data_IF_429061903995
#
_entry.id   IF_429061903995
#
_cell.length_a   1.000
_cell.length_b   1.000
_cell.length_c   1.000
_cell.angle_alpha   90.00
_cell.angle_beta   90.00
_cell.angle_gamma   90.00
#
_symmetry.space_group_name_H-M   'P 1'
#
loop_
_entity.id
_entity.type
_entity.pdbx_description
1 polymer ?
#
# COMPACT_ATOMS: atom_id res chain seq x y z
N UNK A 1 20.81 8.59 6.23
CA UNK A 1 19.93 8.95 7.96
C UNK A 1 18.83 8.47 7.58
N UNK A 2 18.62 7.71 8.83
CA UNK A 2 17.38 7.17 8.96
C UNK A 2 15.88 8.10 9.67
N UNK A 3 15.10 8.82 9.15
CA UNK A 3 14.12 9.60 9.30
C UNK A 3 12.69 8.93 9.45
N UNK A 4 12.25 9.36 10.40
CA UNK A 4 11.06 9.28 10.77
C UNK A 4 9.70 10.25 10.98
N UNK A 5 8.86 9.66 10.16
CA UNK A 5 7.44 10.33 10.74
C UNK A 5 7.35 10.98 11.50
N UNK A 6 7.57 12.63 11.89
CA UNK A 6 7.07 13.29 13.75
C UNK A 6 5.47 13.37 13.84
N UNK A 7 5.24 13.88 14.50
CA UNK A 7 4.12 14.01 15.24
C UNK A 7 2.85 14.51 14.34
N UNK A 8 3.29 15.49 13.61
CA UNK A 8 2.18 16.10 12.63
C UNK A 8 2.48 15.01 11.49
N UNK A 9 2.92 14.35 11.24
CA UNK A 9 3.13 13.75 9.72
C UNK A 9 2.03 12.35 9.81
N UNK A 10 2.72 11.76 10.96
CA UNK A 10 1.72 10.49 11.07
C UNK A 10 0.40 10.82 11.47
N UNK A 11 -0.60 12.36 11.63
CA UNK A 11 -1.77 12.07 11.45
C UNK A 11 -2.11 12.25 9.94
N UNK A 12 -1.34 12.90 9.27
CA UNK A 12 -1.38 13.09 7.85
C UNK A 12 -1.48 11.40 6.74
N UNK A 13 -1.02 10.60 7.39
CA UNK A 13 -0.97 9.00 6.94
C UNK A 13 -1.41 8.39 7.28
N UNK A 14 -1.85 8.88 8.67
CA UNK A 14 -3.45 7.82 8.84
C UNK A 14 -4.81 8.32 8.22
N UNK A 15 -5.04 9.84 8.09
CA UNK A 15 -6.21 10.45 7.46
C UNK A 15 -5.85 9.48 5.69
N UNK A 16 -4.85 9.84 5.30
CA UNK A 16 -4.48 9.11 3.24
C UNK A 16 -4.98 8.21 3.58
N UNK A 17 -4.93 7.06 4.20
CA UNK A 17 -5.40 5.55 4.66
C UNK A 17 -7.03 5.79 4.53
N UNK A 18 -7.53 6.45 5.83
CA UNK A 18 -8.78 6.55 6.11
C UNK A 18 -9.62 6.92 4.48
N UNK A 19 -9.28 8.13 3.87
CA UNK A 19 -10.02 8.37 2.60
C UNK A 19 -9.54 7.44 1.52
N UNK A 20 -8.16 6.67 1.66
CA UNK A 20 -7.96 5.69 0.66
C UNK A 20 -8.93 4.24 0.73
N UNK A 21 -9.38 4.32 1.60
CA UNK A 21 -10.42 3.05 2.42
C UNK A 21 -12.07 3.52 1.45
N UNK A 22 -12.04 4.33 1.56
CA UNK A 22 -13.77 4.78 0.76
C UNK A 22 -13.31 5.44 -0.68
N UNK A 23 -12.19 5.43 -1.35
CA UNK A 23 -12.15 5.72 -2.71
C UNK A 23 -12.23 4.29 -3.10
N UNK A 24 -11.12 3.36 -2.49
CA UNK A 24 -10.81 1.88 -2.88
C UNK A 24 -12.37 1.31 -3.07
N UNK A 25 -13.30 1.49 -1.38
CA UNK A 25 -14.57 0.65 -1.43
C UNK A 25 -16.00 1.05 -2.75
N UNK A 26 -15.43 2.69 -3.06
CA UNK A 26 -16.51 3.52 -3.94
C UNK A 26 -16.10 2.50 -5.40
N UNK A 27 -14.27 2.71 -5.74
CA UNK A 27 -14.13 2.17 -7.16
C UNK A 27 -14.64 0.51 -7.29
N UNK A 28 -14.33 -0.36 -6.43
CA UNK A 28 -14.52 -1.97 -6.18
C UNK A 28 -16.18 -1.96 -6.09
N UNK A 29 -16.89 -1.21 -6.15
CA UNK A 29 -18.11 -1.19 -5.37
C UNK A 29 -18.63 -2.64 -4.31
N UNK A 30 -17.26 -2.34 -3.56
CA UNK A 30 -17.73 -3.00 -2.21
C UNK A 30 -18.00 -2.52 -0.48
N UNK A 31 -18.58 -3.25 0.00
CA UNK A 31 -18.60 -2.95 1.31
C UNK A 31 -17.65 -3.03 2.17
N UNK A 32 -17.82 -2.43 3.20
CA UNK A 32 -16.65 -2.31 4.88
C UNK A 32 -16.27 -3.50 4.54
N UNK A 33 -17.45 -4.66 4.61
CA UNK A 33 -17.37 -5.85 5.66
C UNK A 33 -16.48 -6.69 4.63
N UNK A 34 -16.31 -6.30 3.14
CA UNK A 34 -15.67 -6.87 2.06
C UNK A 34 -13.75 -6.04 2.53
N UNK A 35 -13.29 -5.26 2.98
CA UNK A 35 -11.94 -4.76 3.47
C UNK A 35 -11.64 -5.52 4.41
N UNK A 36 -12.59 -5.15 5.41
CA UNK A 36 -12.30 -5.63 6.70
C UNK A 36 -12.07 -7.95 7.00
N UNK A 37 -12.51 -8.41 5.91
CA UNK A 37 -12.07 -9.54 5.42
C UNK A 37 -10.48 -9.94 4.85
N UNK A 38 -10.08 -8.55 4.12
CA UNK A 38 -8.31 -8.98 3.47
C UNK A 38 -8.02 -8.30 4.94
N UNK A 39 -7.91 -8.09 5.92
CA UNK A 39 -7.36 -8.05 7.45
C UNK A 39 -5.83 -7.45 6.83
N UNK A 40 -5.83 -5.96 6.96
CA UNK A 40 -4.63 -5.52 7.31
C UNK A 40 -4.39 -4.45 8.10
N UNK A 41 -3.08 -4.00 8.15
CA UNK A 41 -2.65 -3.16 8.77
C UNK A 41 -1.36 -2.00 8.50
N UNK A 42 -0.97 -1.07 9.17
CA UNK A 42 -0.28 0.25 8.53
C UNK A 42 0.95 0.15 9.59
N UNK A 43 1.93 0.20 9.02
CA UNK A 43 3.01 0.62 9.95
C UNK A 43 3.90 1.61 9.29
N UNK A 44 4.54 2.65 10.17
CA UNK A 44 5.35 3.24 9.90
C UNK A 44 6.82 3.08 10.01
N UNK A 45 7.89 3.38 9.70
CA UNK A 45 9.15 3.05 9.58
C UNK A 45 9.81 3.13 11.28
N UNK A 46 9.11 3.58 12.17
CA UNK A 46 9.78 3.37 13.43
C UNK A 46 9.29 2.29 14.08
N UNK A 47 8.51 1.58 13.26
CA UNK A 47 7.25 0.32 14.27
C UNK A 47 7.72 -0.89 13.30
N UNK A 48 8.76 -1.15 12.37
CA UNK A 48 8.83 -1.79 11.32
C UNK A 48 10.50 -2.76 11.86
N UNK A 49 9.75 -4.04 11.67
CA UNK A 49 11.18 -4.97 12.30
C UNK A 49 12.08 -5.11 10.59
N UNK A 50 13.06 -5.31 11.37
CA UNK A 50 13.99 -5.18 10.01
C UNK A 50 13.87 -6.07 8.78
N UNK A 51 13.30 -7.20 8.58
CA UNK A 51 12.69 -7.42 7.58
C UNK A 51 11.67 -6.84 6.47
N UNK A 52 10.95 -6.40 7.35
CA UNK A 52 10.18 -5.12 6.77
C UNK A 52 10.84 -3.51 6.60
N UNK A 53 11.56 -3.61 6.51
CA UNK A 53 12.27 -2.47 6.19
C UNK A 53 13.18 -3.02 4.68
N UNK A 54 12.83 -1.40 4.03
CA UNK A 54 13.11 -2.22 2.28
C UNK A 54 13.61 -0.86 1.76
N UNK A 55 14.49 -0.65 1.01
CA UNK A 55 15.36 0.20 0.26
C UNK A 55 14.48 0.05 -0.99
N UNK A 56 14.56 1.72 -1.51
CA UNK A 56 14.05 1.91 -3.23
C UNK A 56 12.14 2.46 -3.44
N UNK A 57 11.20 1.42 -2.17
CA UNK A 57 10.23 1.66 -2.11
C UNK A 57 9.47 2.93 -1.17
N UNK A 58 8.67 3.54 -1.53
CA UNK A 58 7.77 3.90 -0.95
C UNK A 58 7.06 3.77 0.61
N UNK A 59 6.42 2.10 0.35
CA UNK A 59 6.03 1.58 0.88
C UNK A 59 6.28 0.05 0.29
N UNK A 60 6.13 -1.17 0.76
CA UNK A 60 5.76 -2.53 0.59
C UNK A 60 5.31 -3.30 1.63
N UNK A 61 4.17 -4.40 1.15
CA UNK A 61 3.57 -5.25 1.39
C UNK A 61 3.96 -6.49 2.39
N UNK A 62 3.64 -6.80 3.52
CA UNK A 62 3.95 -8.25 3.90
C UNK A 62 2.54 -9.14 4.52
N UNK A 63 2.85 -10.48 3.33
CA UNK A 63 2.16 -11.18 3.82
C UNK A 63 1.97 -11.89 5.36
N UNK A 64 1.48 -12.37 5.92
CA UNK A 64 1.27 -13.09 7.50
C UNK A 64 0.53 -14.14 7.41
N UNK A 65 0.27 -15.40 7.40
CA UNK A 65 -0.69 -16.04 7.63
C UNK A 65 -0.60 -16.73 8.70
N UNK A 66 -1.57 -16.71 9.53
CA UNK A 66 -2.11 -17.38 10.52
C UNK A 66 -2.39 -18.66 10.97
N UNK A 67 -1.72 -19.67 11.25
CA UNK A 67 -2.33 -21.23 11.11
C UNK A 67 -2.33 -21.31 13.02
N UNK A 68 -4.13 -21.33 12.98
CA UNK A 68 -4.51 -22.23 14.54
C UNK A 68 -3.84 -24.05 14.77
N UNK A 69 -3.00 -24.19 15.91
CA UNK A 69 -2.66 -25.25 15.96
C UNK A 69 -3.67 -25.51 16.78
N UNK A 70 -4.87 -26.76 16.02
CA UNK A 70 -5.79 -28.06 16.36
C UNK A 70 -5.40 -28.87 16.23
N UNK A 71 -5.23 -28.94 17.93
CA UNK A 71 -4.80 -30.49 18.51
C UNK A 71 -6.50 -31.50 17.93
N UNK A 72 -7.36 -30.99 17.31
CA UNK A 72 -8.76 -31.81 17.47
C UNK A 72 -9.46 -31.43 16.27
N UNK A 73 -9.01 -32.09 14.98
CA UNK A 73 -9.68 -32.02 13.72
C UNK A 73 -8.46 -32.26 12.66
N UNK A 74 -9.08 -33.64 11.99
CA UNK A 74 -8.58 -33.97 10.50
C UNK A 74 -8.54 -33.41 9.31
N UNK A 75 -9.80 -32.22 9.85
CA UNK A 75 -10.47 -31.48 8.25
C UNK A 75 -10.66 -30.26 8.72
N UNK A 76 -9.94 -28.94 8.67
CA UNK A 76 -10.14 -27.84 8.70
C UNK A 76 -9.09 -27.33 8.85
N UNK A 77 -8.33 -26.76 8.41
CA UNK A 77 -7.04 -25.51 9.03
C UNK A 77 -7.51 -24.35 8.92
N UNK A 78 -8.42 -23.97 9.95
CA UNK A 78 -8.94 -22.47 10.01
C UNK A 78 -7.60 -21.61 10.45
N UNK A 79 -6.98 -21.15 9.16
CA UNK A 79 -5.57 -19.95 9.08
C UNK A 79 -6.53 -18.94 8.70
N UNK A 80 -6.46 -17.65 8.84
CA UNK A 80 -6.00 -16.22 8.09
C UNK A 80 -4.57 -15.76 7.56
N UNK A 81 -4.87 -15.46 6.34
CA UNK A 81 -3.91 -14.59 5.75
C UNK A 81 -4.33 -13.08 6.41
N UNK A 82 -2.99 -12.04 6.58
CA UNK A 82 -3.41 -10.69 7.15
C UNK A 82 -1.90 -10.55 6.23
N UNK A 83 -2.32 -8.72 5.72
CA UNK A 83 -1.89 -7.89 4.81
C UNK A 83 -0.89 -6.98 5.97
N UNK A 84 0.28 -6.23 5.95
CA UNK A 84 0.77 -5.43 6.56
C UNK A 84 1.56 -4.26 5.52
N UNK A 85 1.14 -2.79 5.20
CA UNK A 85 1.66 -2.03 4.59
C UNK A 85 2.65 -1.43 5.77
N UNK A 86 3.61 -1.58 4.68
CA UNK A 86 5.02 -0.89 5.94
C UNK A 86 5.63 -0.18 5.27
N UNK A 87 5.28 1.22 5.49
CA UNK A 87 5.45 2.71 5.20
C UNK A 87 7.25 3.14 5.41
N UNK A 88 7.77 3.31 4.51
CA UNK A 88 9.39 3.57 4.26
C UNK A 88 9.38 5.19 4.29
N UNK A 89 9.31 5.52 5.46
CA UNK A 89 8.73 6.73 6.49
C UNK A 89 9.92 8.04 5.52
N UNK A 90 11.71 7.37 5.68
CA UNK A 90 12.63 8.09 5.16
C UNK A 90 13.03 8.15 3.80
N UNK A 91 11.97 7.40 2.78
CA UNK A 91 11.85 7.13 1.35
C UNK A 91 11.30 8.26 0.99
N UNK A 92 9.68 8.27 1.35
CA UNK A 92 8.69 9.20 1.05
C UNK A 92 9.61 10.69 1.68
N UNK A 93 9.79 10.75 2.75
CA UNK A 93 10.07 11.78 3.10
C UNK A 93 11.35 13.31 2.18
N UNK A 94 12.33 11.97 1.87
CA UNK A 94 12.73 12.27 1.27
C UNK A 94 12.82 12.62 -0.12
N UNK A 95 11.77 12.30 -0.94
CA UNK A 95 10.54 12.66 -2.41
C UNK A 95 10.19 13.56 -1.83
N UNK A 96 9.64 14.13 -0.79
CA UNK A 96 9.06 15.22 -0.77
C UNK A 96 9.75 16.32 -0.17
N UNK A 97 10.93 16.30 0.15
CA UNK A 97 12.03 17.12 -0.13
C UNK A 97 12.64 17.39 -1.18
N UNK A 98 12.91 16.84 -2.23
CA UNK A 98 13.45 16.64 -3.00
C UNK A 98 12.80 17.16 -4.19
N UNK A 99 11.11 16.94 -4.16
CA UNK A 99 10.09 17.82 -4.81
C UNK A 99 10.62 19.47 -4.63
N UNK A 100 10.82 19.67 -3.88
CA UNK A 100 11.11 21.01 -3.72
C UNK A 100 9.79 21.88 -3.11
N UNK A 101 8.78 21.40 -2.97
CA UNK A 101 7.49 21.56 -2.30
C UNK A 101 6.72 21.45 -3.50
N UNK A 102 6.87 21.05 -4.75
CA UNK A 102 5.76 20.52 -5.79
C UNK A 102 4.93 19.21 -5.22
N UNK A 103 5.69 18.52 -4.67
CA UNK A 103 4.91 17.23 -4.04
C UNK A 103 4.81 17.26 -2.67
N UNK A 104 3.46 17.22 -2.42
CA UNK A 104 2.86 17.83 -0.78
C UNK A 104 3.15 16.21 -0.16
N UNK A 105 3.27 16.22 1.20
CA UNK A 105 2.79 14.61 1.62
C UNK A 105 1.40 14.15 1.72
N UNK A 106 1.03 14.95 2.16
CA UNK A 106 -0.70 14.46 1.71
C UNK A 106 -1.27 13.51 0.30
N UNK A 107 -1.07 14.19 -0.48
CA UNK A 107 -1.43 13.91 -2.18
C UNK A 107 -0.42 12.50 -2.24
N UNK A 108 0.78 12.73 -2.09
CA UNK A 108 1.67 11.36 -1.96
C UNK A 108 1.46 10.38 -1.36
N UNK A 109 1.11 10.82 -0.28
CA UNK A 109 0.31 9.60 0.77
C UNK A 109 -1.18 8.88 0.66
N UNK A 110 -1.48 9.55 0.35
CA UNK A 110 -2.88 9.37 -0.55
C UNK A 110 -2.76 7.96 -1.55
N UNK A 111 -2.13 8.66 -3.01
CA UNK A 111 -1.46 8.21 -4.12
C UNK A 111 -1.02 6.35 -3.31
N UNK A 112 -0.09 6.64 -1.99
CA UNK A 112 0.54 5.42 -1.18
C UNK A 112 -0.31 4.58 -1.12
N UNK A 113 -1.38 5.07 -0.15
CA UNK A 113 -2.26 4.57 0.37
C UNK A 113 -3.53 3.58 -0.56
N UNK A 114 -3.59 4.57 -1.30
CA UNK A 114 -4.82 4.05 -2.19
C UNK A 114 -4.28 2.62 -2.95
N UNK A 115 -2.58 3.07 -3.86
CA UNK A 115 -1.99 1.80 -4.27
C UNK A 115 -1.90 0.31 -3.57
N UNK A 116 -1.17 0.45 -2.27
CA UNK A 116 -1.04 -0.71 -1.45
C UNK A 116 -2.70 -1.04 -1.01
N UNK A 117 -3.68 -0.15 -0.58
CA UNK A 117 -4.53 -0.92 -0.55
C UNK A 117 -5.50 -2.17 -1.87
N UNK A 118 -5.54 -0.68 -3.00
CA UNK A 118 -5.66 -2.12 -4.26
C UNK A 118 -4.98 -3.92 -4.23
N UNK A 119 -3.61 -3.28 -3.86
CA UNK A 119 -2.97 -4.62 -3.60
C UNK A 119 -3.29 -5.55 -2.76
N UNK A 120 -4.01 -4.75 -1.32
CA UNK A 120 -4.31 -5.53 -0.64
C UNK A 120 -5.87 -6.32 -1.33
N UNK A 121 -6.78 -5.90 -1.30
CA UNK A 121 -8.09 -6.60 -1.85
C UNK A 121 -7.59 -7.32 -3.00
N UNK A 122 -6.19 -7.43 -4.24
CA UNK A 122 -6.20 -7.96 -5.29
C UNK A 122 -5.28 -9.07 -4.24
N UNK A 123 -4.74 -9.13 -3.96
CA UNK A 123 -4.41 -10.21 -3.30
C UNK A 123 -5.18 -11.14 -1.83
N UNK A 124 -6.00 -10.49 -1.02
CA UNK A 124 -6.94 -11.27 -0.76
C UNK A 124 -7.98 -12.19 -1.12
N UNK A 125 -8.85 -11.18 -2.17
CA UNK A 125 -9.43 -11.94 -3.10
C UNK A 125 -9.05 -12.99 -3.93
N UNK A 126 -8.01 -12.95 -4.05
CA UNK A 126 -6.73 -14.56 -5.22
C UNK A 126 -7.33 -13.66 -6.43
N UNK A 127 -7.73 -12.53 -6.78
CA UNK A 127 -7.29 -12.48 -8.23
C UNK A 127 -5.84 -11.75 -8.83
N UNK A 128 -4.48 -11.68 -7.59
CA UNK A 128 -3.40 -11.50 -7.85
C UNK A 128 -2.73 -12.59 -7.16
N UNK A 129 -1.52 -13.44 -7.60
CA UNK A 129 -0.74 -14.21 -6.72
C UNK A 129 0.28 -13.19 -5.77
N UNK A 130 0.47 -13.16 -4.56
CA UNK A 130 1.24 -12.60 -3.98
C UNK A 130 2.52 -12.76 -4.02
N UNK A 131 2.89 -14.48 -4.25
CA UNK A 131 4.06 -15.36 -4.52
C UNK A 131 4.27 -15.12 -5.96
N UNK A 132 3.68 -14.54 -6.74
CA UNK A 132 4.06 -15.17 -8.00
C UNK A 132 5.44 -14.59 -8.69
N UNK A 133 6.06 -15.19 -9.77
CA UNK A 133 7.25 -14.50 -10.17
C UNK A 133 7.57 -13.03 -10.41
N UNK A 134 8.35 -12.60 -11.00
CA UNK A 134 8.49 -11.32 -10.84
C UNK A 134 7.81 -10.72 -12.52
N UNK A 135 7.93 -11.57 -13.61
CA UNK A 135 7.08 -10.98 -14.55
C UNK A 135 5.42 -10.61 -14.46
N UNK A 136 5.46 -11.26 -13.70
CA UNK A 136 3.80 -11.76 -13.13
C UNK A 136 3.43 -10.14 -12.07
N UNK A 137 4.55 -10.49 -11.18
CA UNK A 137 4.20 -8.68 -10.34
C UNK A 137 4.46 -7.36 -11.31
N UNK A 138 5.36 -7.71 -12.13
CA UNK A 138 5.29 -6.43 -12.89
C UNK A 138 4.38 -5.89 -13.76
N UNK A 139 3.36 -7.14 -14.04
CA UNK A 139 1.79 -7.76 -14.91
C UNK A 139 0.76 -6.13 -13.87
N UNK A 140 0.67 -6.85 -12.65
CA UNK A 140 0.48 -6.64 -11.71
C UNK A 140 0.55 -5.12 -11.27
N UNK A 141 1.75 -4.56 -10.98
CA UNK A 141 2.05 -3.30 -10.77
C UNK A 141 1.46 -2.23 -11.73
N UNK A 142 1.15 -2.52 -13.30
CA UNK A 142 1.10 -1.92 -14.29
C UNK A 142 -0.41 -2.27 -13.87
N UNK A 143 -1.44 -3.24 -13.89
CA UNK A 143 -2.59 -2.80 -13.58
C UNK A 143 -2.85 -2.42 -12.11
N UNK A 144 -2.46 -2.33 -11.15
CA UNK A 144 -2.52 -1.46 -9.89
C UNK A 144 -2.44 0.04 -10.38
N UNK A 145 -1.23 0.28 -10.82
CA UNK A 145 -0.90 1.80 -11.07
C UNK A 145 -2.10 2.13 -12.14
N UNK A 146 -2.89 1.79 -12.37
CA UNK A 146 -3.98 1.90 -13.66
C UNK A 146 -5.11 2.27 -12.95
N UNK A 147 -5.39 1.20 -11.93
CA UNK A 147 -6.88 1.43 -10.99
C UNK A 147 -6.61 2.00 -10.17
N UNK A 148 -5.22 2.44 -9.54
CA UNK A 148 -4.53 3.51 -8.58
C UNK A 148 -5.41 4.88 -9.23
N UNK A 149 -4.57 5.64 -10.91
CA UNK A 149 -4.82 6.48 -11.51
C UNK A 149 -6.71 6.61 -11.34
N UNK A 150 -7.55 5.39 -11.58
CA UNK A 150 -8.97 5.22 -11.86
C UNK A 150 -9.63 5.83 -10.23
N UNK A 151 -9.31 5.28 -9.59
CA UNK A 151 -9.74 5.67 -8.35
C UNK A 151 -9.51 6.65 -7.53
N UNK A 152 -8.21 7.51 -7.81
CA UNK A 152 -8.26 8.93 -7.92
C UNK A 152 -8.75 10.11 -8.45
N UNK A 153 -9.72 9.68 -9.53
CA UNK A 153 -10.09 10.62 -10.33
C UNK A 153 -11.28 11.49 -9.96
N UNK A 154 -11.96 10.98 -8.88
CA UNK A 154 -12.79 11.51 -8.16
C UNK A 154 -12.62 13.09 -7.03
N UNK A 155 -10.53 12.87 -6.51
CA UNK A 155 -9.78 13.81 -6.10
C UNK A 155 -9.04 14.00 -6.69
N UNK A 156 -8.95 13.89 -8.07
CA UNK A 156 -8.08 15.33 -8.67
C UNK A 156 -7.95 16.51 -8.58
N UNK A 157 -6.91 16.87 -7.60
CA UNK A 157 -6.77 18.26 -7.93
C UNK A 157 -5.01 18.75 -8.07
N UNK A 158 -4.89 19.66 -8.59
CA UNK A 158 -3.04 20.01 -9.73
C UNK A 158 -2.32 19.62 -8.25
N UNK A 159 -2.68 19.25 -7.56
CA UNK A 159 -1.23 18.63 -6.72
C UNK A 159 -1.18 16.77 -7.06
N UNK A 160 -2.64 16.20 -6.45
CA UNK A 160 -2.69 14.85 -7.35
C UNK A 160 -2.63 14.90 -8.39
N UNK A 161 -2.12 15.55 -9.24
CA UNK A 161 -1.82 15.25 -10.87
C UNK A 161 -0.43 15.46 -10.87
N UNK A 162 0.28 16.66 -10.16
CA UNK A 162 1.87 16.14 -10.07
C UNK A 162 2.21 15.18 -9.45
N UNK A 163 1.70 14.17 -8.65
CA UNK A 163 1.96 12.90 -8.02
C UNK A 163 1.72 11.78 -9.41
N UNK A 164 0.58 12.01 -10.04
CA UNK A 164 0.10 10.86 -10.81
C UNK A 164 1.03 11.34 -12.21
N UNK A 165 1.32 12.43 -12.15
CA UNK A 165 2.37 12.56 -13.36
C UNK A 165 3.86 11.82 -13.15
N UNK A 166 4.15 12.34 -12.08
CA UNK A 166 5.70 11.84 -11.43
C UNK A 166 5.68 10.37 -11.35
N UNK A 167 4.47 9.76 -11.13
CA UNK A 167 4.27 7.80 -11.16
C UNK A 167 4.16 7.28 -12.92
N UNK A 168 3.70 8.17 -13.63
CA UNK A 168 3.31 8.20 -14.87
C UNK A 168 4.46 7.32 -15.94
N UNK A 169 5.77 8.06 -15.61
CA UNK A 169 6.51 8.35 -16.39
C UNK A 169 8.03 7.42 -16.55
N UNK A 170 8.45 7.02 -14.94
CA UNK A 170 9.63 6.52 -14.73
C UNK A 170 10.07 6.42 -13.14
N UNK A 171 9.19 6.14 -12.65
CA UNK A 171 9.49 5.36 -10.97
C UNK A 171 8.92 4.27 -11.16
N UNK A 172 9.91 3.09 -11.32
CA UNK A 172 10.04 1.54 -11.22
C UNK A 172 9.31 1.87 -9.49
N UNK A 173 8.05 1.60 -9.27
CA UNK A 173 8.03 0.60 -7.85
C UNK A 173 8.20 -0.17 -7.85
N UNK A 174 9.20 -1.07 -8.77
CA UNK A 174 9.29 -2.41 -8.63
C UNK A 174 10.17 -2.60 -8.26
N UNK A 175 11.26 -2.30 -7.50
CA UNK A 175 12.09 -2.39 -5.96
C UNK A 175 11.52 -2.95 -4.84
N UNK A 176 10.25 -4.24 -5.73
CA UNK A 176 9.27 -4.93 -4.90
C UNK A 176 10.18 -6.27 -5.13
N UNK A 177 10.68 -7.44 -4.93
CA UNK A 177 10.24 -8.13 -4.08
C UNK A 177 12.29 -8.87 -3.63
N UNK A 178 12.98 -9.03 -2.78
CA UNK A 178 14.02 -10.07 -2.45
C UNK A 178 14.02 -10.16 -0.90
#
# INVERSE_FOLDING_TARGET
MIRYFNAAQIPVAARAFNDAEKLVLRHFRLSEDDLRKNKYDVKTLAFLDEHEVRDGAFAHLCKYSYEKPSERAPEGREGFDFYRVCLQDNIILDAVDRANSFIKLSPLMLYIAVHELIHVLRFGDGTADFEAPAEEKDREEKIVHNLTRSALEPVRYKEMDMVLDCFSSQFSISDLYN
#
